data_IF_671438154883
#
_entry.id   IF_671438154883
#
_cell.length_a   1.000
_cell.length_b   1.000
_cell.length_c   1.000
_cell.angle_alpha   90.00
_cell.angle_beta   90.00
_cell.angle_gamma   90.00
#
_symmetry.space_group_name_H-M   'P 1'
#
loop_
_entity.id
_entity.type
_entity.pdbx_description
1 polymer ?
#
# COMPACT_ATOMS: atom_id res chain seq x y z
N UNK A 1 9.55 3.99 -3.55
CA UNK A 1 10.00 2.83 -3.55
C UNK A 1 10.42 2.06 -4.52
N UNK A 2 11.09 1.40 -5.46
CA UNK A 2 10.53 0.38 -6.73
C UNK A 2 10.33 -0.45 -6.08
N UNK A 3 9.08 -1.10 -7.36
CA UNK A 3 8.40 -2.04 -7.54
C UNK A 3 9.20 -3.76 -7.61
N UNK A 4 10.58 -3.59 -8.09
CA UNK A 4 11.35 -4.47 -8.30
C UNK A 4 12.47 -4.68 -6.78
N UNK A 5 12.45 -3.61 -6.16
CA UNK A 5 12.75 -3.39 -4.44
C UNK A 5 11.90 -3.84 -3.44
N UNK A 6 10.12 -3.61 -3.81
CA UNK A 6 9.26 -4.57 -3.19
C UNK A 6 9.40 -5.67 -3.19
N UNK A 7 9.29 -6.53 -4.32
CA UNK A 7 9.59 -7.79 -4.39
C UNK A 7 11.09 -8.38 -3.71
N UNK A 8 11.96 -7.76 -4.10
CA UNK A 8 13.27 -7.76 -3.06
C UNK A 8 13.15 -8.14 -1.77
N UNK A 9 12.46 -7.09 -1.18
CA UNK A 9 12.16 -7.50 0.40
C UNK A 9 11.32 -8.41 0.95
N UNK A 10 10.23 -8.47 0.20
CA UNK A 10 9.66 -9.88 0.20
C UNK A 10 9.89 -11.11 0.27
N UNK A 11 10.29 -11.16 -0.84
CA UNK A 11 11.81 -12.49 -0.79
C UNK A 11 12.77 -12.69 0.48
N UNK A 12 13.25 -11.45 0.85
CA UNK A 12 14.38 -11.41 1.97
C UNK A 12 13.69 -11.66 2.84
N UNK A 13 12.35 -11.69 3.29
CA UNK A 13 11.62 -12.00 4.79
C UNK A 13 11.16 -13.40 4.49
N UNK A 14 11.18 -14.24 3.27
CA UNK A 14 11.08 -15.57 3.40
C UNK A 14 9.58 -15.85 2.73
N UNK A 15 9.09 -14.51 2.22
CA UNK A 15 7.81 -14.81 1.90
C UNK A 15 7.89 -14.26 -0.09
N UNK A 16 6.78 -14.53 -0.77
CA UNK A 16 6.25 -14.56 -2.17
C UNK A 16 5.09 -13.57 -2.26
N UNK A 17 5.32 -12.63 -3.28
CA UNK A 17 3.88 -12.22 -3.52
C UNK A 17 2.67 -12.71 -3.74
N UNK A 18 2.66 -14.04 -4.26
CA UNK A 18 1.75 -15.05 -4.68
C UNK A 18 1.32 -15.61 -2.95
N UNK A 19 2.18 -15.97 -1.96
CA UNK A 19 1.44 -16.44 -0.39
C UNK A 19 1.24 -15.29 0.28
N UNK A 20 1.39 -13.96 -0.32
CA UNK A 20 0.91 -12.95 0.62
C UNK A 20 -0.61 -12.99 -0.14
N UNK A 21 -0.85 -13.10 -1.50
CA UNK A 21 -2.10 -13.24 -2.11
C UNK A 21 -3.15 -13.89 -1.45
N UNK A 22 -2.27 -15.03 -1.39
CA UNK A 22 -3.12 -16.68 -0.52
C UNK A 22 -3.26 -16.34 0.45
N UNK A 23 -2.66 -15.63 1.33
CA UNK A 23 -3.08 -15.36 2.61
C UNK A 23 -4.07 -14.48 3.25
N UNK A 24 -4.10 -13.24 1.79
CA UNK A 24 -5.00 -11.96 2.35
C UNK A 24 -6.31 -12.44 1.87
N UNK A 25 -6.27 -13.45 1.33
CA UNK A 25 -7.44 -14.49 0.29
C UNK A 25 -8.08 -13.01 -0.86
N UNK A 26 -7.06 -13.07 -1.61
CA UNK A 26 -6.76 -12.10 -2.91
C UNK A 26 -6.36 -12.40 -4.19
N UNK A 27 -6.56 -11.96 -5.08
CA UNK A 27 -6.01 -11.94 -6.43
C UNK A 27 -4.32 -11.62 -6.04
N UNK A 28 -3.62 -12.42 -7.03
CA UNK A 28 -2.16 -12.37 -6.98
C UNK A 28 -2.19 -11.09 -8.25
N UNK A 29 -3.15 -11.32 -8.63
CA UNK A 29 -3.10 -9.64 -9.83
C UNK A 29 -3.19 -8.21 -9.01
N UNK A 30 -4.23 -8.33 -8.17
CA UNK A 30 -4.74 -7.26 -6.46
C UNK A 30 -2.93 -6.91 -6.42
N UNK A 31 -2.29 -7.82 -5.58
CA UNK A 31 -1.16 -7.98 -5.21
C UNK A 31 -0.20 -7.35 -6.34
N UNK A 32 -0.15 -7.75 -7.31
CA UNK A 32 1.27 -7.14 -8.35
C UNK A 32 0.38 -5.73 -8.44
N UNK A 33 -0.87 -5.24 -8.51
CA UNK A 33 -1.22 -4.00 -8.81
C UNK A 33 -0.62 -3.02 -7.99
N UNK A 34 -1.23 -3.20 -6.80
CA UNK A 34 -0.65 -2.73 -5.61
C UNK A 34 1.02 -2.59 -5.83
N UNK A 35 1.64 -3.46 -5.69
CA UNK A 35 3.49 -3.55 -5.86
C UNK A 35 3.88 -2.59 -7.03
N UNK A 36 3.11 -2.24 -8.35
CA UNK A 36 3.12 -1.56 -9.06
C UNK A 36 2.49 -0.24 -9.13
N UNK A 37 1.84 0.01 -7.44
CA UNK A 37 1.19 1.55 -7.55
C UNK A 37 0.29 1.75 -8.70
N UNK A 38 -0.44 0.77 -9.34
CA UNK A 38 -1.95 0.68 -10.40
C UNK A 38 -2.74 0.72 -9.29
N UNK A 39 -3.08 0.26 -8.22
CA UNK A 39 -4.04 0.00 -7.01
C UNK A 39 -3.66 0.71 -5.70
N UNK A 40 -4.55 1.21 -5.03
CA UNK A 40 -4.95 1.88 -4.24
C UNK A 40 -5.29 1.11 -2.65
N UNK A 41 -4.90 -0.73 -2.77
CA UNK A 41 -5.79 -1.38 -2.16
C UNK A 41 -4.80 -1.15 -0.52
N UNK A 42 -5.52 -0.26 0.49
CA UNK A 42 -4.80 -0.08 2.11
C UNK A 42 -4.92 -1.77 2.47
N UNK A 43 -5.47 -2.45 2.25
CA UNK A 43 -5.63 -3.99 2.90
C UNK A 43 -4.15 -4.46 2.34
N UNK A 44 -3.90 -4.19 1.32
CA UNK A 44 -3.20 -4.86 1.08
C UNK A 44 -1.05 -4.43 1.23
N UNK A 45 -1.57 -2.68 1.01
CA UNK A 45 -0.58 -1.67 1.12
C UNK A 45 -0.08 -2.11 2.63
N UNK A 46 -0.82 -2.23 3.49
CA UNK A 46 -0.38 -2.31 4.96
C UNK A 46 0.27 -3.36 5.00
N UNK A 47 -0.38 -4.88 4.25
CA UNK A 47 0.20 -6.19 4.89
C UNK A 47 1.78 -6.27 4.26
N UNK A 48 1.91 -5.04 3.23
CA UNK A 48 3.42 -5.78 2.44
C UNK A 48 4.28 -4.72 3.21
N UNK A 49 3.69 -3.35 4.05
CA UNK A 49 4.02 -2.35 4.82
C UNK A 49 4.53 -3.04 6.28
N UNK A 50 3.46 -3.92 6.67
CA UNK A 50 4.13 -4.67 8.16
C UNK A 50 5.25 -5.47 8.21
N UNK A 51 5.03 -6.14 6.79
CA UNK A 51 6.10 -7.32 6.40
C UNK A 51 7.60 -6.64 6.20
N UNK A 52 7.41 -5.41 5.57
CA UNK A 52 8.92 -4.92 5.44
C UNK A 52 9.37 -3.75 6.65
N UNK A 53 8.42 -3.40 7.34
CA UNK A 53 8.46 -3.05 8.83
C UNK A 53 9.21 -1.67 8.03
N UNK A 54 8.39 -1.00 7.23
CA UNK A 54 8.25 0.50 6.70
C UNK A 54 6.82 1.24 6.72
N UNK A 55 6.24 1.96 6.97
CA UNK A 55 5.67 2.75 6.70
C UNK A 55 4.79 2.79 5.01
N UNK A 56 3.89 2.66 4.99
CA UNK A 56 3.26 2.50 3.61
C UNK A 56 3.49 3.70 2.67
N UNK A 57 3.53 5.07 3.63
CA UNK A 57 4.01 5.97 2.73
C UNK A 57 5.47 6.06 2.33
N UNK A 58 6.42 5.20 2.69
CA UNK A 58 7.58 5.59 2.28
C UNK A 58 7.88 4.18 1.13
N UNK A 59 7.14 3.53 1.35
CA UNK A 59 7.16 2.45 0.08
C UNK A 59 6.12 2.82 -1.03
N UNK A 60 4.83 3.76 -1.09
CA UNK A 60 4.38 4.06 -2.19
C UNK A 60 4.02 6.08 -1.41
N UNK A 61 4.88 6.54 -2.08
CA UNK A 61 4.91 8.22 -1.23
C UNK A 61 3.51 8.71 -2.36
N UNK A 62 2.50 9.46 -1.60
CA UNK A 62 1.67 10.09 -2.45
C UNK A 62 0.38 9.22 -2.32
N UNK A 63 0.25 7.90 -2.51
CA UNK A 63 -0.41 7.17 -2.30
C UNK A 63 -1.99 6.79 -0.95
N UNK A 64 -1.45 7.26 -0.16
CA UNK A 64 -2.07 6.61 1.29
C UNK A 64 -2.18 8.01 1.72
N UNK A 65 -1.68 8.88 1.40
CA UNK A 65 -2.00 10.05 2.26
C UNK A 65 -3.76 9.97 3.20
N UNK A 66 -3.41 10.73 4.15
CA UNK A 66 -4.87 10.70 4.58
C UNK A 66 -5.63 11.86 4.38
N UNK A 67 -6.89 11.62 3.62
CA UNK A 67 -7.44 12.70 2.99
C UNK A 67 -8.22 13.62 3.93
N UNK A 68 -6.98 14.90 3.64
CA UNK A 68 -7.45 15.91 4.86
C UNK A 68 -8.90 16.42 4.53
N UNK A 69 -9.43 16.12 4.60
CA UNK A 69 -10.95 16.66 4.95
C UNK A 69 -10.97 18.01 5.01
N UNK A 70 -11.31 18.66 4.11
CA UNK A 70 -10.85 20.14 4.02
C UNK A 70 -12.59 20.54 4.90
N UNK A 71 -12.54 20.75 6.31
CA UNK A 71 -13.58 20.83 7.13
C UNK A 71 -13.09 22.41 7.46
N UNK A 72 -12.65 22.99 6.20
CA UNK A 72 -12.58 24.70 7.32
C UNK A 72 -13.13 25.61 5.82
N UNK A 73 -14.24 26.21 5.94
CA UNK A 73 -14.95 26.87 5.02
C UNK A 73 -16.60 26.66 4.82
N UNK A 74 -17.11 26.56 5.76
CA UNK A 74 -18.74 26.81 5.63
C UNK A 74 -19.10 27.24 6.69
N UNK A 75 -18.41 28.42 7.08
CA UNK A 75 -19.16 29.34 8.67
C UNK A 75 -19.57 30.80 8.06
N UNK A 76 -20.56 30.80 7.88
CA UNK A 76 -20.74 32.53 7.67
C UNK A 76 -20.69 33.12 5.88
N UNK A 77 -21.89 32.68 5.46
CA UNK A 77 -22.62 33.79 4.87
C UNK A 77 -23.37 34.85 6.08
N UNK A 78 -22.93 35.76 6.45
CA UNK A 78 -23.93 36.96 7.21
C UNK A 78 -23.91 38.09 6.09
#
# INVERSE_FOLDING_TARGET
MHPEQIKAEIRMRGTTPAAMADQLSLSRMTVSNVIHGRSTSRRVADAIANLIEQPVNRIWPGQYEPHRTNKLKRGGQK
#
